data_IF_229251141979
#
_entry.id   IF_229251141979
#
_cell.length_a   1.000
_cell.length_b   1.000
_cell.length_c   1.000
_cell.angle_alpha   90.00
_cell.angle_beta   90.00
_cell.angle_gamma   90.00
#
_symmetry.space_group_name_H-M   'P 1'
#
loop_
_entity.id
_entity.type
_entity.pdbx_description
1 polymer ?
#
# COMPACT_ATOMS: atom_id res chain seq x y z
N UNK A 1 18.19 -11.13 -13.11
CA UNK A 1 17.15 -11.07 -13.87
C UNK A 1 15.80 -10.36 -12.83
N UNK A 2 14.97 -10.37 -11.96
CA UNK A 2 14.40 -10.16 -11.36
C UNK A 2 14.71 -9.20 -10.72
N UNK A 3 16.02 -9.22 -9.63
CA UNK A 3 16.52 -8.07 -9.13
C UNK A 3 16.76 -6.75 -10.02
N UNK A 4 17.41 -6.86 -11.00
CA UNK A 4 17.77 -5.79 -11.84
C UNK A 4 16.61 -5.17 -12.37
N UNK A 5 15.93 -6.09 -13.24
CA UNK A 5 14.22 -5.22 -13.81
C UNK A 5 13.58 -4.64 -12.88
N UNK A 6 13.65 -5.13 -11.45
CA UNK A 6 12.98 -4.50 -10.28
C UNK A 6 13.95 -2.97 -9.80
N UNK A 7 15.34 -2.98 -9.92
CA UNK A 7 16.23 -2.00 -9.67
C UNK A 7 15.67 -1.07 -10.58
N UNK A 8 15.48 -1.44 -12.26
CA UNK A 8 15.74 -0.32 -13.25
C UNK A 8 13.80 0.49 -13.05
N UNK A 9 13.12 -0.59 -12.55
CA UNK A 9 11.37 0.01 -12.49
C UNK A 9 11.88 1.54 -11.15
N UNK A 10 12.39 0.87 -9.97
CA UNK A 10 12.83 2.02 -8.59
C UNK A 10 13.88 2.95 -9.40
N UNK A 11 14.73 3.13 -10.40
CA UNK A 11 15.10 4.19 -10.58
C UNK A 11 14.66 5.06 -11.34
N UNK A 12 13.76 4.32 -12.69
CA UNK A 12 13.08 5.17 -13.18
C UNK A 12 11.85 5.83 -12.53
N UNK A 13 11.23 5.41 -11.76
CA UNK A 13 10.34 5.90 -11.01
C UNK A 13 10.96 7.29 -9.77
N UNK A 14 12.14 6.86 -9.14
CA UNK A 14 13.09 7.96 -8.82
C UNK A 14 13.38 9.08 -9.70
N UNK A 15 14.29 8.59 -11.25
CA UNK A 15 14.30 9.77 -12.21
C UNK A 15 13.05 10.52 -12.25
N UNK A 16 11.48 9.93 -12.18
CA UNK A 16 10.74 10.90 -12.28
C UNK A 16 10.28 11.24 -11.10
N UNK A 17 10.67 11.05 -9.83
CA UNK A 17 10.20 12.29 -8.77
C UNK A 17 11.10 12.81 -8.62
N UNK A 18 12.39 12.71 -9.25
CA UNK A 18 13.42 13.70 -9.21
C UNK A 18 13.25 14.96 -10.22
N UNK A 19 12.63 14.30 -10.91
CA UNK A 19 12.30 15.79 -11.79
C UNK A 19 10.56 16.12 -11.39
N UNK A 20 10.21 15.92 -10.19
CA UNK A 20 8.78 16.81 -9.84
C UNK A 20 7.69 16.08 -10.46
N UNK A 21 7.97 15.27 -11.46
CA UNK A 21 6.90 14.73 -12.22
C UNK A 21 5.86 13.02 -11.68
N UNK A 22 5.79 13.00 -10.25
CA UNK A 22 5.21 12.67 -9.59
C UNK A 22 3.78 12.04 -10.09
N UNK A 23 2.97 12.88 -10.61
CA UNK A 23 1.57 13.39 -11.24
C UNK A 23 1.79 11.79 -12.48
N UNK A 24 2.92 11.63 -13.03
CA UNK A 24 2.89 10.88 -13.98
C UNK A 24 2.69 9.53 -13.32
N UNK A 25 3.73 9.03 -12.85
CA UNK A 25 3.26 8.13 -12.03
C UNK A 25 1.89 7.50 -11.36
N UNK A 26 1.21 8.41 -10.69
CA UNK A 26 -0.08 8.63 -9.96
C UNK A 26 -0.89 8.05 -11.68
N UNK A 27 -0.58 8.90 -12.56
CA UNK A 27 -1.64 8.56 -13.90
C UNK A 27 -1.31 7.58 -13.90
N UNK A 28 -0.52 6.69 -14.49
CA UNK A 28 0.19 5.75 -14.93
C UNK A 28 -0.62 4.33 -14.48
N UNK A 29 -0.93 4.73 -12.93
CA UNK A 29 -1.16 3.41 -11.93
C UNK A 29 -2.72 3.54 -11.94
N UNK A 30 -3.35 4.79 -12.73
CA UNK A 30 -5.00 4.72 -12.33
C UNK A 30 -5.05 4.49 -13.78
N UNK A 31 -4.19 5.22 -14.86
CA UNK A 31 -5.05 4.69 -16.44
C UNK A 31 -4.56 3.70 -17.05
N UNK A 32 -3.37 3.49 -17.04
CA UNK A 32 -2.39 3.02 -18.14
C UNK A 32 -1.89 1.49 -17.56
N UNK A 33 -1.78 1.30 -16.19
CA UNK A 33 -1.24 -0.44 -15.82
C UNK A 33 -2.52 -1.21 -16.13
N UNK A 34 -1.71 -2.14 -16.77
CA UNK A 34 -1.91 -3.57 -17.28
C UNK A 34 -1.75 -4.59 -15.92
N UNK A 35 -2.72 -4.90 -15.23
CA UNK A 35 -2.24 -6.63 -15.27
C UNK A 35 -2.38 -7.89 -16.17
N UNK A 36 -1.48 -8.88 -16.25
CA UNK A 36 -1.38 -9.55 -17.34
C UNK A 36 -2.51 -10.66 -16.87
N UNK A 37 -3.51 -10.69 -16.63
CA UNK A 37 -4.44 -11.98 -16.32
C UNK A 37 -4.97 -12.34 -17.22
N UNK A 38 -5.31 -11.90 -18.41
CA UNK A 38 -5.43 -13.23 -19.52
C UNK A 38 -4.51 -14.13 -19.66
N UNK A 39 -3.36 -13.83 -19.69
CA UNK A 39 -2.41 -14.91 -19.58
C UNK A 39 -2.10 -16.24 -18.40
N UNK A 40 -2.62 -15.78 -17.22
CA UNK A 40 -3.11 -16.30 -16.18
C UNK A 40 -4.57 -17.31 -15.92
N UNK A 41 -5.17 -17.26 -17.05
CA UNK A 41 -6.38 -17.70 -16.91
C UNK A 41 -6.08 -19.39 -17.78
N UNK A 42 -5.11 -19.07 -18.66
CA UNK A 42 -4.26 -20.31 -19.74
C UNK A 42 -3.31 -21.40 -18.66
N UNK A 43 -2.96 -20.63 -17.62
CA UNK A 43 -2.18 -21.98 -17.12
C UNK A 43 -2.16 -21.04 -15.28
N UNK A 44 -2.86 -22.13 -14.75
CA UNK A 44 -2.88 -21.66 -13.26
C UNK A 44 -1.76 -21.63 -12.46
N UNK A 45 -0.53 -21.83 -12.94
CA UNK A 45 0.97 -22.19 -12.48
C UNK A 45 1.45 -20.72 -13.01
N UNK A 46 0.64 -19.95 -13.41
CA UNK A 46 1.70 -18.60 -13.87
C UNK A 46 1.40 -17.38 -12.60
N UNK A 47 2.23 -17.17 -12.10
CA UNK A 47 2.58 -15.66 -11.29
C UNK A 47 1.95 -14.60 -10.93
N UNK A 48 1.20 -14.39 -10.63
CA UNK A 48 0.67 -12.85 -11.08
C UNK A 48 1.14 -12.01 -10.69
N UNK A 49 1.49 -10.54 -10.91
CA UNK A 49 1.95 -9.60 -11.04
C UNK A 49 2.19 -9.43 -9.52
N UNK A 50 1.20 -8.77 -8.65
CA UNK A 50 1.27 -8.55 -6.97
C UNK A 50 1.67 -9.40 -6.49
N UNK A 51 1.79 -11.04 -6.85
CA UNK A 51 2.87 -11.94 -6.29
C UNK A 51 3.73 -12.00 -6.03
N UNK A 52 4.34 -11.92 -7.49
CA UNK A 52 5.93 -11.58 -8.16
C UNK A 52 6.87 -10.13 -7.28
N UNK A 53 5.61 -9.18 -7.17
CA UNK A 53 5.94 -7.55 -6.19
C UNK A 53 6.50 -8.35 -5.04
N UNK A 54 5.49 -8.66 -4.71
CA UNK A 54 5.43 -8.97 -2.62
C UNK A 54 6.99 -9.60 -2.46
N UNK A 55 7.36 -10.86 -3.41
CA UNK A 55 8.32 -11.26 -3.24
C UNK A 55 9.66 -11.14 -3.89
N UNK A 56 9.66 -10.33 -5.42
CA UNK A 56 11.26 -9.59 -5.25
C UNK A 56 10.87 -8.22 -4.62
N UNK A 57 10.47 -7.62 -4.11
CA UNK A 57 10.39 -6.54 -3.30
C UNK A 57 11.51 -6.76 -1.99
N UNK A 58 11.16 -7.93 -1.53
CA UNK A 58 11.39 -8.48 -0.39
C UNK A 58 12.69 -9.03 -0.37
N UNK A 59 12.82 -9.99 -1.35
CA UNK A 59 14.48 -10.39 -2.04
C UNK A 59 15.12 -8.81 -2.24
N UNK A 60 14.82 -8.30 -3.02
CA UNK A 60 15.84 -6.99 -3.18
C UNK A 60 16.09 -5.99 -2.30
N UNK A 61 15.23 -5.90 -1.27
CA UNK A 61 15.40 -5.20 0.40
C UNK A 61 16.26 -5.83 0.89
N UNK A 62 16.27 -7.65 1.20
CA UNK A 62 17.22 -8.08 1.94
C UNK A 62 18.66 -8.33 1.05
N UNK A 63 18.67 -8.15 0.05
CA UNK A 63 19.92 -8.24 -1.08
C UNK A 63 20.86 -6.71 -0.51
N UNK A 64 20.31 -5.73 -0.54
CA UNK A 64 20.96 -4.43 -0.49
C UNK A 64 20.86 -3.83 0.94
N UNK A 65 20.37 -4.77 2.35
CA UNK A 65 20.18 -4.21 3.38
C UNK A 65 21.32 -3.50 4.11
N UNK A 66 22.53 -3.63 3.39
CA UNK A 66 23.71 -3.48 4.03
C UNK A 66 24.40 -1.98 3.46
N UNK A 67 23.66 -1.62 2.14
CA UNK A 67 24.15 -0.46 1.28
C UNK A 67 22.99 0.56 1.85
N UNK A 68 22.74 1.23 2.77
CA UNK A 68 21.86 2.44 2.47
C UNK A 68 21.67 3.25 1.65
N UNK A 69 22.46 3.82 0.63
CA UNK A 69 22.53 4.21 -0.61
C UNK A 69 21.23 4.00 -1.10
N UNK A 70 21.48 2.71 -1.73
CA UNK A 70 20.27 1.55 -2.42
C UNK A 70 19.59 1.38 -1.36
N UNK A 71 19.27 1.14 -0.72
CA UNK A 71 18.09 1.04 0.70
C UNK A 71 17.19 2.24 0.76
N UNK A 72 18.01 3.81 0.77
CA UNK A 72 17.02 4.79 0.92
C UNK A 72 16.24 5.16 -0.62
N UNK A 73 17.08 4.46 -1.56
CA UNK A 73 16.45 4.95 -3.07
C UNK A 73 15.05 3.88 -2.78
N UNK A 74 14.74 3.06 -1.91
CA UNK A 74 13.67 1.70 -2.26
C UNK A 74 12.89 2.16 -1.24
N UNK A 75 13.08 2.61 -0.33
CA UNK A 75 12.51 3.21 0.74
C UNK A 75 11.95 4.50 0.25
N UNK A 76 12.22 5.39 -0.58
CA UNK A 76 11.54 6.62 -1.15
C UNK A 76 10.65 6.30 -2.10
N UNK A 77 10.67 4.79 -3.00
CA UNK A 77 10.25 4.66 -4.08
C UNK A 77 9.12 3.57 -3.59
N UNK A 78 9.52 3.16 -2.53
CA UNK A 78 7.96 2.28 -2.00
C UNK A 78 6.78 2.22 -2.35
N UNK A 79 6.20 3.87 -1.60
CA UNK A 79 4.51 4.04 -2.07
C UNK A 79 4.18 3.85 -3.55
N UNK A 80 4.94 3.58 -4.69
CA UNK A 80 4.63 3.15 -5.70
C UNK A 80 4.42 1.83 -6.05
N UNK A 81 5.65 1.58 -5.37
CA UNK A 81 5.51 -0.19 -5.62
C UNK A 81 4.34 -0.76 -4.78
N UNK A 82 3.80 -0.42 -3.93
CA UNK A 82 2.88 -0.97 -2.79
C UNK A 82 1.86 -0.71 -3.32
N UNK A 83 1.54 0.73 -4.29
CA UNK A 83 0.61 1.53 -4.79
C UNK A 83 0.37 0.16 -6.02
N UNK A 84 1.21 -0.08 -6.83
CA UNK A 84 0.80 -1.15 -8.13
C UNK A 84 0.57 -2.49 -7.65
N UNK A 85 0.84 -3.14 -6.28
CA UNK A 85 0.67 -4.02 -5.69
C UNK A 85 -0.67 -4.55 -5.59
N UNK A 86 -1.19 -3.01 -4.88
CA UNK A 86 -2.67 -3.36 -4.45
C UNK A 86 -3.49 -3.04 -5.58
N UNK A 87 -2.96 -2.25 -6.75
CA UNK A 87 -4.10 -2.10 -7.96
C UNK A 87 -4.05 -3.75 -8.87
N UNK A 88 -2.73 -4.37 -8.70
CA UNK A 88 -2.61 -5.63 -9.43
C UNK A 88 -3.70 -6.42 -8.71
N UNK A 89 -4.03 -6.82 -7.36
CA UNK A 89 -4.64 -7.58 -6.38
C UNK A 89 -6.30 -6.88 -7.09
N UNK A 90 -6.55 -5.46 -6.86
CA UNK A 90 -7.75 -5.17 -7.57
C UNK A 90 -8.55 -5.78 -8.57
N UNK A 91 -7.36 -5.42 -9.28
CA UNK A 91 -7.84 -6.00 -11.25
C UNK A 91 -7.94 -7.34 -11.23
N UNK A 92 -6.75 -8.07 -10.59
CA UNK A 92 -7.07 -9.48 -10.27
C UNK A 92 -8.88 -10.23 -9.69
N UNK A 93 -8.84 -9.10 -8.53
CA UNK A 93 -10.05 -9.69 -8.30
C UNK A 93 -11.40 -9.25 -9.23
N UNK A 94 -11.20 -7.86 -9.95
CA UNK A 94 -12.53 -7.53 -11.15
C UNK A 94 -12.40 -9.11 -12.61
N UNK A 95 -11.44 -9.07 -12.63
CA UNK A 95 -10.88 -9.62 -13.80
C UNK A 95 -11.51 -11.15 -13.64
N UNK A 96 -11.64 -11.89 -12.01
CA UNK A 96 -11.59 -13.34 -12.21
C UNK A 96 -13.17 -13.33 -11.28
N UNK A 97 -13.50 -12.20 -10.75
CA UNK A 97 -15.05 -11.97 -10.18
C UNK A 97 -14.83 -12.31 -8.84
N UNK A 98 -14.33 -12.80 -8.28
CA UNK A 98 -14.03 -13.24 -6.83
C UNK A 98 -14.27 -12.01 -5.59
N UNK A 99 -14.45 -10.47 -6.10
CA UNK A 99 -15.17 -9.22 -5.30
C UNK A 99 -16.34 -9.50 -4.63
N UNK A 100 -16.95 -10.96 -5.31
CA UNK A 100 -18.59 -11.47 -5.01
C UNK A 100 -18.18 -12.79 -3.82
N UNK A 101 -17.11 -13.35 -3.50
CA UNK A 101 -16.40 -14.53 -2.69
C UNK A 101 -16.45 -13.98 -1.43
N UNK A 102 -16.49 -14.07 -0.33
CA UNK A 102 -16.37 -14.09 1.19
C UNK A 102 -14.52 -13.54 1.25
N UNK A 103 -14.46 -12.15 2.01
CA UNK A 103 -12.98 -11.62 1.70
C UNK A 103 -11.98 -12.82 1.95
N UNK A 104 -12.41 -13.77 3.14
CA UNK A 104 -11.53 -14.72 2.97
C UNK A 104 -10.53 -15.80 2.54
N UNK A 105 -11.40 -16.16 1.36
CA UNK A 105 -11.37 -16.99 0.29
C UNK A 105 -10.84 -16.39 -0.94
N UNK A 106 -10.55 -14.59 -1.02
CA UNK A 106 -10.55 -13.72 -2.35
C UNK A 106 -8.96 -14.38 -2.56
N UNK A 107 -8.07 -14.48 -1.82
CA UNK A 107 -7.04 -14.52 -1.88
C UNK A 107 -6.22 -15.61 -1.72
N UNK A 108 -4.80 -15.88 -1.79
CA UNK A 108 -4.18 -17.53 -1.74
C UNK A 108 -3.58 -17.33 -0.20
N UNK A 109 -2.93 -18.49 1.01
CA UNK A 109 -2.76 -17.75 2.08
C UNK A 109 -1.00 -18.16 1.19
N UNK A 110 -0.54 -18.42 0.38
CA UNK A 110 0.93 -18.11 -0.38
C UNK A 110 0.81 -16.47 -0.56
N UNK A 111 0.26 -16.19 -1.01
CA UNK A 111 -0.24 -14.52 -0.95
C UNK A 111 0.12 -13.62 0.48
N UNK A 112 -0.97 -14.18 1.02
CA UNK A 112 -0.78 -13.37 2.44
C UNK A 112 0.25 -13.17 2.82
N UNK A 113 0.83 -14.11 3.18
CA UNK A 113 2.36 -14.68 3.83
C UNK A 113 3.30 -13.97 3.24
N UNK A 114 3.34 -13.63 1.57
CA UNK A 114 4.79 -12.89 0.93
C UNK A 114 4.25 -11.50 1.46
N UNK A 115 2.87 -10.82 1.52
CA UNK A 115 2.72 -9.66 2.00
C UNK A 115 3.18 -9.86 3.49
N UNK A 116 2.87 -10.43 4.26
CA UNK A 116 3.14 -10.40 5.65
C UNK A 116 4.82 -10.50 5.99
N UNK A 117 5.78 -11.13 4.99
CA UNK A 117 7.00 -11.01 5.03
C UNK A 117 7.53 -9.77 4.48
N UNK A 118 7.49 -9.50 3.77
CA UNK A 118 7.10 -7.98 3.08
C UNK A 118 7.04 -6.77 4.16
N UNK A 119 6.19 -7.03 4.79
CA UNK A 119 5.48 -5.65 5.70
C UNK A 119 6.92 -5.84 7.03
N UNK A 120 6.79 -6.95 7.46
CA UNK A 120 8.05 -7.21 8.25
C UNK A 120 8.88 -7.04 8.17
N UNK A 121 9.76 -7.55 7.13
CA UNK A 121 11.10 -7.02 6.75
C UNK A 121 11.07 -6.17 6.70
N UNK A 122 10.40 -5.02 5.91
CA UNK A 122 10.39 -3.29 5.97
C UNK A 122 10.58 -2.83 6.80
N UNK A 123 9.70 -3.31 8.17
CA UNK A 123 9.07 -2.63 9.24
C UNK A 123 10.62 -2.68 10.11
N UNK A 124 11.15 -4.46 9.93
CA UNK A 124 12.25 -4.26 10.65
C UNK A 124 13.94 -3.29 10.23
N UNK A 125 13.91 -3.03 8.95
CA UNK A 125 14.80 -1.97 8.96
C UNK A 125 14.34 -0.91 9.14
N UNK A 126 13.06 -0.20 8.98
CA UNK A 126 12.49 0.79 9.01
C UNK A 126 13.12 1.33 10.56
N UNK A 127 13.30 0.46 11.57
CA UNK A 127 13.57 -0.05 12.88
C UNK A 127 15.16 0.38 12.93
N UNK A 128 15.71 -0.48 12.24
CA UNK A 128 16.95 -0.58 12.64
C UNK A 128 17.88 0.62 11.57
N UNK A 129 17.04 1.23 10.73
CA UNK A 129 17.92 2.23 10.03
C UNK A 129 17.56 3.84 9.64
N UNK A 130 16.51 3.98 11.09
CA UNK A 130 15.78 5.17 11.10
C UNK A 130 16.75 6.35 11.75
N UNK A 131 18.06 6.12 12.39
CA UNK A 131 18.76 6.89 12.62
C UNK A 131 19.79 7.50 11.39
N UNK A 132 20.20 6.65 10.24
CA UNK A 132 21.00 6.37 9.28
C UNK A 132 19.81 7.47 8.12
N UNK A 133 18.49 6.78 7.58
CA UNK A 133 18.17 7.43 6.86
C UNK A 133 16.70 7.93 7.26
N UNK A 134 17.12 8.79 7.98
CA UNK A 134 15.69 9.24 8.71
C UNK A 134 14.28 9.44 7.55
N UNK A 135 14.34 10.29 6.54
CA UNK A 135 13.19 10.85 6.08
C UNK A 135 12.96 9.82 4.81
N UNK A 136 13.83 8.62 4.30
CA UNK A 136 13.26 7.49 3.67
C UNK A 136 12.27 7.04 4.82
N UNK A 137 13.20 6.53 5.86
CA UNK A 137 12.48 5.65 6.67
C UNK A 137 10.77 6.56 6.64
N UNK A 138 10.98 7.33 7.34
CA UNK A 138 9.53 7.75 7.36
C UNK A 138 8.19 7.57 6.19
N UNK A 139 8.98 8.23 4.89
CA UNK A 139 8.36 8.01 3.56
C UNK A 139 7.85 6.25 3.00
N UNK A 140 8.96 5.24 3.80
CA UNK A 140 8.46 3.65 3.69
C UNK A 140 7.53 3.38 4.97
N UNK A 141 7.09 3.76 6.14
CA UNK A 141 6.64 4.10 7.08
C UNK A 141 5.26 4.37 6.74
N UNK A 142 4.84 5.47 6.17
CA UNK A 142 3.86 5.76 5.54
C UNK A 142 3.33 6.01 4.17
N UNK A 143 4.08 4.89 3.36
CA UNK A 143 4.06 3.80 2.50
C UNK A 143 3.49 2.42 2.79
N UNK A 144 3.67 1.67 3.77
CA UNK A 144 3.22 0.49 4.42
C UNK A 144 2.04 0.84 5.08
N UNK A 145 1.54 1.64 5.88
CA UNK A 145 0.44 2.13 6.54
C UNK A 145 -0.34 2.64 5.02
N UNK A 146 -0.16 3.25 4.06
CA UNK A 146 -1.39 3.38 2.84
C UNK A 146 -1.32 2.33 2.52
N UNK A 147 -0.34 1.45 2.43
CA UNK A 147 -1.42 -0.31 1.82
C UNK A 147 -1.95 -1.16 2.61
N UNK A 148 -1.38 -1.00 3.92
CA UNK A 148 -2.69 -1.55 4.54
C UNK A 148 -4.03 -1.20 4.82
N UNK A 149 -4.15 0.52 4.82
CA UNK A 149 -5.03 1.14 4.50
C UNK A 149 -5.78 0.65 2.95
N UNK A 150 -5.25 -0.03 1.97
CA UNK A 150 -6.05 -0.19 0.78
C UNK A 150 -6.44 -1.79 1.43
N UNK A 151 -5.56 -2.82 1.96
CA UNK A 151 -6.07 -4.02 2.07
C UNK A 151 -7.45 -3.56 3.06
N UNK A 152 -7.85 -3.22 3.57
CA UNK A 152 -9.32 -2.72 4.33
C UNK A 152 -10.62 -3.51 3.31
N UNK A 153 -10.31 -2.92 2.31
CA UNK A 153 -11.18 -2.84 1.48
C UNK A 153 -11.69 -4.37 0.32
N UNK A 154 -10.46 -4.84 0.27
CA UNK A 154 -10.10 -6.14 -0.36
C UNK A 154 -9.66 -7.46 0.00
N UNK A 155 -9.17 -7.33 1.73
CA UNK A 155 -8.69 -8.49 2.31
C UNK A 155 -9.29 -8.66 3.66
N UNK A 156 -9.12 -9.92 3.81
CA UNK A 156 -9.43 -10.19 5.43
C UNK A 156 -9.18 -9.44 6.57
N UNK A 157 -10.19 -8.74 7.41
CA UNK A 157 -9.49 -7.55 7.76
C UNK A 157 -8.71 -8.49 9.47
N UNK A 158 -9.28 -9.52 9.79
CA UNK A 158 -8.20 -10.00 10.68
C UNK A 158 -6.88 -10.29 10.50
N UNK A 159 -6.73 -10.81 9.53
CA UNK A 159 -5.09 -10.39 8.81
C UNK A 159 -5.05 -9.30 9.13
N UNK A 160 -5.18 -8.37 8.51
CA UNK A 160 -4.67 -6.75 7.91
C UNK A 160 -3.86 -6.08 9.91
N UNK A 161 -5.19 -6.46 10.63
CA UNK A 161 -5.42 -6.21 11.84
C UNK A 161 -4.01 -6.96 12.49
N UNK A 162 -3.41 -8.27 12.35
CA UNK A 162 -2.68 -8.98 13.21
C UNK A 162 -1.31 -8.26 12.52
N UNK A 163 -1.12 -7.83 11.28
CA UNK A 163 -0.03 -7.09 10.39
C UNK A 163 0.03 -5.96 11.74
N UNK A 164 -0.57 -5.09 11.53
CA UNK A 164 -0.79 -3.54 12.10
C UNK A 164 -0.06 -3.84 13.37
N UNK A 165 -0.69 -4.76 14.38
CA UNK A 165 -0.66 -5.24 15.49
C UNK A 165 1.01 -5.59 16.00
N UNK A 166 1.39 -6.35 14.97
CA UNK A 166 2.78 -6.70 14.98
C UNK A 166 3.61 -5.52 14.22
N UNK A 167 3.33 -4.92 13.56
CA UNK A 167 4.32 -3.34 12.99
C UNK A 167 4.71 -2.40 14.56
N UNK A 168 3.28 -2.25 14.89
CA UNK A 168 2.94 -1.29 16.52
C UNK A 168 4.06 -2.07 17.07
N UNK A 169 3.61 -3.21 18.11
CA UNK A 169 4.37 -3.86 18.77
C UNK A 169 6.05 -3.69 18.75
N UNK A 170 6.32 -4.40 17.16
CA UNK A 170 7.91 -3.90 16.84
C UNK A 170 8.41 -2.74 17.03
N UNK A 171 7.51 -1.85 16.86
CA UNK A 171 7.56 -0.11 17.15
C UNK A 171 8.11 0.61 18.53
N UNK A 172 7.39 -0.32 19.18
CA UNK A 172 7.07 0.13 21.01
C UNK A 172 8.21 -0.26 21.65
N UNK A 173 8.97 -1.34 20.91
CA UNK A 173 10.22 -2.04 21.72
C UNK A 173 11.65 -1.45 21.47
N UNK A 174 11.77 -0.42 20.36
CA UNK A 174 12.63 0.31 20.09
C UNK A 174 12.34 1.61 21.31
N UNK A 175 11.79 2.23 21.69
CA UNK A 175 11.74 2.58 22.85
C UNK A 175 12.24 4.20 22.57
N UNK A 176 12.54 4.77 21.60
CA UNK A 176 12.88 5.75 20.37
C UNK A 176 11.86 6.62 20.29
N UNK A 177 12.11 8.14 20.36
CA UNK A 177 11.24 8.85 19.80
C UNK A 177 10.53 8.91 19.34
N UNK A 178 11.68 9.11 17.88
CA UNK A 178 11.28 8.66 16.28
C UNK A 178 10.69 7.87 16.18
N UNK A 179 10.55 6.86 16.82
CA UNK A 179 9.80 5.73 16.52
C UNK A 179 7.93 5.78 16.96
N UNK A 180 7.75 6.38 17.66
CA UNK A 180 6.80 6.81 18.44
C UNK A 180 5.94 7.98 17.26
N UNK A 181 6.75 8.77 16.71
CA UNK A 181 6.36 9.55 15.63
C UNK A 181 5.86 8.83 14.76
N UNK A 182 6.50 7.77 13.95
CA UNK A 182 6.30 7.42 13.11
C UNK A 182 5.02 6.05 13.31
N UNK A 183 4.67 5.54 14.65
CA UNK A 183 3.86 4.50 15.15
C UNK A 183 2.55 5.74 15.22
N UNK A 184 2.26 7.05 16.00
CA UNK A 184 1.24 7.62 15.55
C UNK A 184 1.24 7.94 14.45
N UNK A 185 2.08 8.91 13.42
CA UNK A 185 1.98 9.01 12.10
C UNK A 185 1.47 7.62 10.71
N UNK A 186 1.58 6.19 11.45
CA UNK A 186 1.21 5.54 10.37
C UNK A 186 -0.55 4.82 11.13
N UNK A 187 -0.67 5.01 12.71
CA UNK A 187 -2.26 4.84 13.15
C UNK A 187 -2.74 5.82 12.50
N UNK A 188 -2.85 7.58 12.64
CA UNK A 188 -3.23 8.51 12.20
C UNK A 188 -3.45 7.78 10.46
N UNK A 189 -3.14 7.40 9.35
CA UNK A 189 -2.85 6.79 8.55
C UNK A 189 -3.93 5.83 8.26
N UNK A 190 -4.20 4.51 9.45
CA UNK A 190 -5.06 3.27 9.25
C UNK A 190 -6.29 4.03 9.83
N UNK A 191 -6.04 5.00 10.58
CA UNK A 191 -7.56 5.68 11.35
C UNK A 191 -8.34 6.76 10.13
N UNK A 192 -7.48 7.03 9.06
CA UNK A 192 -8.48 7.47 8.05
C UNK A 192 -9.23 6.75 7.08
N UNK A 193 -9.12 5.15 7.09
CA UNK A 193 -9.76 4.50 6.59
C UNK A 193 -11.10 4.88 6.67
N UNK A 194 -12.26 4.51 5.69
CA UNK A 194 -13.35 5.19 4.93
C UNK A 194 -14.78 4.44 6.48
N UNK A 195 -13.89 3.15 7.04
CA UNK A 195 -15.26 2.36 7.56
C UNK A 195 -14.12 2.08 9.15
N UNK A 196 -12.73 2.79 9.54
CA UNK A 196 -13.05 3.61 10.54
C UNK A 196 -14.09 4.78 11.44
N UNK A 197 -15.34 4.47 11.75
CA UNK A 197 -15.75 5.40 12.82
C UNK A 197 -14.46 5.38 13.63
N UNK A 198 -13.93 6.61 13.98
CA UNK A 198 -13.67 6.53 15.77
C UNK A 198 -15.11 6.62 16.36
N UNK A 199 -15.01 5.88 17.11
CA UNK A 199 -16.10 5.65 18.10
C UNK A 199 -15.76 6.87 19.28
N UNK A 200 -15.63 7.50 19.01
CA UNK A 200 -16.05 8.76 20.05
C UNK A 200 -17.20 8.41 20.91
N UNK A 201 -16.64 6.78 21.62
CA UNK A 201 -17.46 6.53 22.96
C UNK A 201 -17.50 7.64 23.99
N UNK A 202 -18.57 8.03 24.57
CA UNK A 202 -18.25 9.07 25.47
C UNK A 202 -16.99 8.23 26.58
N UNK A 203 -16.04 9.01 27.24
CA UNK A 203 -15.15 8.51 27.74
C UNK A 203 -15.91 8.75 29.53
N UNK A 204 -16.73 8.23 30.15
CA UNK A 204 -17.31 8.63 31.72
C UNK A 204 -16.25 9.15 32.22
N UNK A 205 -15.47 10.50 32.39
CA UNK A 205 -14.87 11.13 33.29
C UNK A 205 -15.20 11.16 34.61
N UNK A 206 -15.01 11.46 35.83
CA UNK A 206 -15.25 12.16 36.94
C UNK A 206 -14.76 13.93 36.65
N UNK A 207 -15.59 14.80 37.72
CA UNK A 207 -14.78 16.12 37.49
C UNK A 207 -13.53 16.31 37.88
N UNK A 208 -12.56 15.47 37.95
CA UNK A 208 -11.21 15.53 38.29
C UNK A 208 -10.47 14.75 36.69
N UNK A 209 -11.05 14.42 35.74
CA UNK A 209 -11.33 14.09 34.21
C UNK A 209 -10.35 12.61 34.46
N UNK A 210 -10.47 11.83 35.47
CA UNK A 210 -10.43 10.31 35.59
C UNK A 210 -11.80 9.56 34.88
N UNK A 211 -10.68 8.67 33.73
CA UNK A 211 -11.92 7.75 33.48
C UNK A 211 -11.90 6.15 33.95
N UNK A 212 -13.61 6.70 33.99
CA UNK A 212 -14.53 4.95 34.79
C UNK A 212 -14.22 3.91 33.74
N UNK A 213 -13.41 2.92 34.86
CA UNK A 213 -13.08 1.73 33.86
C UNK A 213 -14.19 0.51 34.63
N UNK A 214 -15.19 -0.15 34.20
CA UNK A 214 -16.37 -0.86 34.71
C UNK A 214 -16.53 -1.64 35.81
N UNK A 215 -15.18 -1.69 36.52
CA UNK A 215 -14.77 -2.61 38.07
C UNK A 215 -15.34 -1.83 39.28
N UNK A 216 -15.90 -0.73 39.05
CA UNK A 216 -16.46 0.20 40.20
C UNK A 216 -18.06 0.15 40.21
N UNK A 217 -18.87 0.08 41.00
CA UNK A 217 -20.34 0.17 40.79
C UNK A 217 -20.44 1.55 41.36
N UNK A 218 -21.42 2.37 40.77
CA UNK A 218 -21.66 3.49 40.44
C UNK A 218 -22.84 3.87 41.34
N UNK A 219 -22.14 5.06 42.29
CA UNK A 219 -23.34 5.89 43.15
C UNK A 219 -23.83 7.06 41.91
N UNK A 220 -24.95 7.46 42.40
CA UNK A 220 -25.79 7.95 40.62
C UNK A 220 -25.41 9.87 40.75
N UNK A 221 -24.64 10.11 41.08
CA UNK A 221 -24.19 11.52 41.05
C UNK A 221 -23.17 12.15 40.64
N UNK A 222 -23.56 12.65 39.08
CA UNK A 222 -22.40 13.42 38.65
C UNK A 222 -21.73 12.45 37.43
N UNK A 223 -22.02 11.73 36.62
CA UNK A 223 -21.14 11.47 35.76
C UNK A 223 -21.47 12.93 34.57
N UNK A 224 -20.33 12.97 33.82
CA UNK A 224 -19.97 13.92 32.78
C UNK A 224 -19.34 13.50 31.44
N UNK A 225 -20.39 13.63 30.25
CA UNK A 225 -19.76 13.17 29.02
C UNK A 225 -19.14 13.99 28.36
N UNK A 226 -17.58 13.29 28.12
CA UNK A 226 -16.91 14.66 27.54
C UNK A 226 -16.07 13.70 25.96
N UNK A 227 -16.58 14.79 25.14
CA UNK A 227 -16.30 14.39 23.80
C UNK A 227 -14.78 14.68 23.74
N UNK A 228 -13.53 14.08 23.20
CA UNK A 228 -12.43 14.58 23.19
C UNK A 228 -12.14 15.12 21.66
N UNK A 229 -12.73 16.41 21.74
CA UNK A 229 -12.38 16.90 20.36
C UNK A 229 -10.97 17.53 20.62
N UNK A 230 -9.88 17.41 19.71
CA UNK A 230 -8.57 17.93 19.95
C UNK A 230 -8.63 19.30 19.69
N UNK A 231 -7.89 20.53 20.57
CA UNK A 231 -8.01 21.62 21.01
C UNK A 231 -7.51 21.81 19.30
N UNK A 232 -8.43 23.03 18.60
CA UNK A 232 -8.48 24.22 17.89
C UNK A 232 -7.76 25.13 18.85
N UNK A 233 -6.07 25.71 18.71
CA UNK A 233 -5.61 27.13 19.51
C UNK A 233 -6.35 27.96 18.56
N UNK A 234 -7.64 28.81 19.17
CA UNK A 234 -7.28 30.04 19.68
C UNK A 234 -8.59 30.55 20.38
N UNK A 235 -7.80 31.33 21.29
CA UNK A 235 -8.59 32.34 22.48
C UNK A 235 -9.84 33.14 21.21
N UNK A 236 -10.97 32.79 21.79
CA UNK A 236 -12.04 33.66 22.49
C UNK A 236 -13.03 33.18 23.27
N UNK A 237 -13.73 34.18 24.26
CA UNK A 237 -14.67 34.20 25.53
C UNK A 237 -15.94 34.42 25.47
N UNK A 238 -16.87 33.68 26.04
CA UNK A 238 -17.68 33.78 25.94
C UNK A 238 -18.75 34.18 25.70
N UNK A 239 -20.24 32.84 25.27
CA UNK A 239 -21.03 32.92 25.47
C UNK A 239 -22.59 32.27 24.87
N UNK A 240 -23.25 31.39 25.37
CA UNK A 240 -24.03 30.62 25.24
C UNK A 240 -24.75 30.54 23.73
N UNK A 241 -24.88 29.35 22.76
CA UNK A 241 -26.19 29.34 21.49
C UNK A 241 -25.71 27.75 21.70
N UNK A 242 -26.87 27.38 21.45
CA UNK A 242 -27.69 26.01 21.65
C UNK A 242 -27.97 26.02 20.08
N UNK A 243 -27.56 24.94 19.52
CA UNK A 243 -27.56 24.16 18.24
C UNK A 243 -26.10 24.09 17.67
N UNK A 244 -25.80 23.34 16.51
CA UNK A 244 -27.04 22.39 15.93
C UNK A 244 -26.32 20.57 15.95
N UNK A 245 -27.40 19.87 16.06
CA UNK A 245 -27.60 18.69 15.22
C UNK A 245 -26.88 18.53 14.08
N UNK A 246 -26.17 17.86 13.92
CA UNK A 246 -26.13 17.23 12.32
C UNK A 246 -27.19 16.31 12.20
N UNK A 247 -27.62 16.31 11.28
CA UNK A 247 -29.05 15.83 10.36
C UNK A 247 -28.92 14.22 10.13
N UNK A 248 -27.72 13.86 9.92
CA UNK A 248 -27.17 12.74 9.29
C UNK A 248 -27.46 11.45 9.80
N UNK A 249 -27.65 11.58 10.90
CA UNK A 249 -27.70 10.26 11.94
C UNK A 249 -29.26 9.30 11.86
N UNK A 250 -30.52 10.14 11.10
CA UNK A 250 -31.66 9.55 11.01
C UNK A 250 -32.06 9.04 9.81
N UNK A 251 -31.36 8.10 9.20
CA UNK A 251 -32.65 7.72 8.45
C UNK A 251 -32.08 6.02 7.79
N UNK A 252 -32.28 5.02 8.83
CA UNK A 252 -32.76 3.54 7.85
C UNK A 252 -31.40 2.81 7.76
N UNK A 253 -31.00 2.04 8.46
CA UNK A 253 -29.85 0.76 8.10
C UNK A 253 -30.48 0.35 7.79
N UNK A 254 -31.10 0.34 6.26
CA UNK A 254 -31.96 -1.01 5.53
C UNK A 254 -30.39 -0.56 4.51
N UNK A 255 -29.33 -1.36 4.71
CA UNK A 255 -28.08 -1.55 4.08
C UNK A 255 -28.48 -1.96 2.48
N UNK A 256 -28.76 -1.52 1.48
CA UNK A 256 -29.04 -2.24 0.14
C UNK A 256 -27.43 -2.53 -0.23
N UNK A 257 -27.60 -4.14 -0.72
CA UNK A 257 -26.39 -4.55 -0.82
C UNK A 257 -25.14 -4.10 -2.40
N UNK A 258 -25.05 -2.77 -2.15
CA UNK A 258 -24.22 -2.21 -3.37
C UNK A 258 -23.68 -1.18 -2.32
N UNK A 259 -22.77 -1.16 -1.49
CA UNK A 259 -21.47 -1.03 -0.95
C UNK A 259 -20.41 -1.70 -1.66
N UNK A 260 -20.34 -1.16 -3.10
CA UNK A 260 -18.88 -1.40 -3.54
C UNK A 260 -18.20 0.16 -2.48
N UNK A 261 -17.13 -0.55 -1.99
CA UNK A 261 -16.31 0.28 -1.60
C UNK A 261 -15.96 1.86 -2.07
N UNK A 262 -16.23 3.04 -1.72
CA UNK A 262 -15.57 4.40 -2.45
C UNK A 262 -14.21 3.87 -3.25
N UNK A 263 -13.42 3.19 -2.41
CA UNK A 263 -12.42 2.61 -3.50
C UNK A 263 -12.26 2.25 -4.58
N UNK A 264 -13.41 0.96 -4.43
CA UNK A 264 -14.03 0.80 -5.86
C UNK A 264 -14.11 1.38 -7.02
N UNK A 265 -15.33 2.55 -5.97
CA UNK A 265 -15.64 3.73 -6.79
C UNK A 265 -14.53 4.55 -7.75
N UNK A 266 -13.27 4.61 -7.08
CA UNK A 266 -12.87 5.45 -7.50
C UNK A 266 -11.81 4.70 -8.67
N UNK A 267 -11.48 3.03 -8.48
CA UNK A 267 -11.31 2.58 -9.98
C UNK A 267 -12.25 2.29 -10.67
N UNK A 268 -13.78 1.97 -10.58
CA UNK A 268 -14.87 1.14 -10.98
C UNK A 268 -14.89 2.64 -12.34
N UNK A 269 -15.17 4.29 -11.49
CA UNK A 269 -15.34 5.16 -12.68
C UNK A 269 -14.33 5.35 -14.40
N UNK A 270 -13.15 4.59 -14.13
CA UNK A 270 -12.31 4.33 -15.14
C UNK A 270 -12.78 2.85 -16.21
N UNK A 271 -13.34 2.36 -15.27
CA UNK A 271 -13.71 1.31 -16.56
C UNK A 271 -14.63 1.48 -17.64
N UNK A 272 -15.63 1.94 -16.94
CA UNK A 272 -16.62 2.61 -17.55
C UNK A 272 -16.47 4.06 -18.68
N UNK A 273 -15.52 4.31 -18.39
CA UNK A 273 -14.77 4.96 -20.23
C UNK A 273 -13.85 4.62 -20.65
N UNK A 274 -12.99 3.93 -20.62
CA UNK A 274 -12.61 2.82 -21.48
C UNK A 274 -13.77 1.89 -22.22
N UNK A 275 -14.15 1.16 -21.89
CA UNK A 275 -15.45 0.41 -22.62
C UNK A 275 -16.20 1.66 -23.06
N UNK A 276 -16.11 3.10 -23.22
CA UNK A 276 -16.68 4.00 -23.89
C UNK A 276 -16.05 4.10 -24.97
N UNK A 277 -15.05 3.60 -25.86
CA UNK A 277 -14.61 3.41 -27.10
C UNK A 277 -13.54 4.64 -27.49
N UNK A 278 -12.21 4.48 -27.26
CA UNK A 278 -11.22 4.68 -28.32
C UNK A 278 -10.02 4.14 -27.50
N UNK A 279 -9.06 3.29 -28.22
CA UNK A 279 -8.09 2.94 -27.76
C UNK A 279 -7.63 1.68 -28.66
N UNK A 280 -7.63 0.98 -29.89
CA UNK A 280 -7.25 -0.21 -30.31
C UNK A 280 -6.14 -0.37 -29.60
N UNK A 281 -5.72 -1.08 -28.63
CA UNK A 281 -4.78 -1.89 -28.11
C UNK A 281 -4.28 -2.77 -29.10
N UNK A 282 -3.32 -2.92 -29.91
CA UNK A 282 -2.71 -4.05 -30.70
C UNK A 282 -1.39 -4.99 -29.55
N UNK A 283 -2.20 -6.24 -29.75
CA UNK A 283 -1.45 -7.47 -28.43
C UNK A 283 -0.75 -7.78 -29.39
N UNK A 284 0.72 -7.60 -28.91
CA UNK A 284 1.68 -7.99 -29.68
C UNK A 284 1.95 -9.54 -28.66
N UNK A 285 2.02 -10.45 -29.30
CA UNK A 285 2.71 -11.60 -29.33
C UNK A 285 4.01 -11.88 -28.84
N UNK A 286 4.31 -12.36 -27.49
CA UNK A 286 5.72 -12.48 -27.18
C UNK A 286 6.26 -13.50 -26.93
N UNK A 287 6.39 -14.37 -28.21
CA UNK A 287 7.00 -16.00 -28.59
C UNK A 287 7.88 -16.20 -27.70
N UNK A 288 7.75 -17.10 -26.83
CA UNK A 288 8.53 -17.91 -25.93
C UNK A 288 9.50 -17.83 -26.94
N UNK A 289 11.34 -17.21 -26.47
CA UNK A 289 12.74 -17.44 -26.75
C UNK A 289 13.11 -17.71 -25.25
N UNK A 290 13.15 -18.46 -24.10
CA UNK A 290 14.16 -19.01 -23.25
C UNK A 290 15.52 -18.94 -24.14
N UNK A 291 16.91 -17.84 -23.28
CA UNK A 291 17.85 -17.99 -23.71
C UNK A 291 18.49 -16.26 -24.31
N UNK A 292 17.74 -15.34 -23.38
CA UNK A 292 18.46 -14.00 -23.12
C UNK A 292 19.68 -13.91 -22.92
N UNK A 293 20.89 -13.97 -22.77
CA UNK A 293 21.97 -13.76 -22.15
C UNK A 293 21.55 -12.57 -21.01
N UNK A 294 21.90 -13.14 -19.85
CA UNK A 294 21.81 -11.79 -18.38
C UNK A 294 22.69 -10.97 -19.22
N UNK A 295 23.81 -10.54 -19.50
CA UNK A 295 24.74 -9.39 -19.85
C UNK A 295 23.86 -8.85 -20.60
N UNK A 296 22.94 -9.08 -21.75
CA UNK A 296 21.93 -8.35 -22.79
C UNK A 296 20.93 -7.59 -21.79
N UNK A 297 20.83 -8.47 -21.00
CA UNK A 297 19.21 -7.91 -20.46
C UNK A 297 20.08 -6.94 -19.27
N UNK A 298 20.99 -7.05 -18.73
CA UNK A 298 21.77 -5.87 -17.71
C UNK A 298 22.07 -4.66 -18.89
N UNK A 299 22.86 -4.72 -19.71
CA UNK A 299 22.90 -3.51 -20.71
C UNK A 299 21.42 -3.01 -21.14
N UNK A 300 20.62 -3.55 -21.48
CA UNK A 300 19.66 -3.07 -21.75
C UNK A 300 18.76 -2.07 -20.98
N UNK A 301 18.90 -2.69 -19.21
CA UNK A 301 18.27 -2.17 -17.58
C UNK A 301 19.45 -0.65 -17.62
N UNK A 302 20.83 -0.92 -17.78
CA UNK A 302 21.13 -0.14 -17.33
C UNK A 302 21.48 0.90 -18.42
N UNK A 303 21.23 1.01 -20.19
CA UNK A 303 20.96 1.94 -21.09
C UNK A 303 19.17 2.40 -20.53
N UNK A 304 17.81 1.62 -20.33
CA UNK A 304 17.22 2.94 -19.75
C UNK A 304 17.35 3.89 -18.68
N UNK A 305 18.15 3.31 -17.28
CA UNK A 305 18.89 4.23 -16.56
C UNK A 305 19.69 5.94 -16.80
N UNK A 306 20.07 5.26 -18.26
CA UNK A 306 20.81 6.41 -18.62
C UNK A 306 19.76 7.51 -19.61
N UNK A 307 19.17 7.34 -20.32
CA UNK A 307 18.54 7.57 -21.22
C UNK A 307 17.62 9.11 -19.89
N UNK A 308 17.22 10.26 -20.79
CA UNK A 308 16.89 11.29 -20.39
C UNK A 308 15.39 11.17 -20.26
N UNK A 309 14.85 11.98 -19.07
CA UNK A 309 13.54 11.50 -18.06
C UNK A 309 12.79 12.06 -19.60
N UNK A 310 13.04 12.95 -20.21
CA UNK A 310 11.94 13.89 -21.21
C UNK A 310 11.73 12.23 -22.70
N UNK A 311 12.61 11.79 -22.93
CA UNK A 311 12.41 11.02 -23.67
C UNK A 311 11.87 9.26 -23.68
N UNK A 312 12.08 9.22 -22.16
CA UNK A 312 11.17 8.26 -21.36
C UNK A 312 9.55 8.75 -21.01
N UNK A 313 9.33 9.66 -20.82
CA UNK A 313 7.81 10.00 -20.51
C UNK A 313 6.89 9.40 -21.63
N UNK A 314 7.23 9.65 -22.97
CA UNK A 314 5.67 9.02 -24.27
C UNK A 314 5.77 7.54 -24.01
N UNK A 315 6.83 6.86 -23.39
CA UNK A 315 6.65 5.49 -23.69
C UNK A 315 6.82 5.22 -21.94
N UNK A 316 6.77 5.95 -21.03
CA UNK A 316 6.44 5.46 -19.95
C UNK A 316 5.88 4.73 -19.28
N UNK A 317 4.43 4.50 -19.75
CA UNK A 317 2.83 3.32 -19.84
C UNK A 317 3.55 1.81 -20.39
N UNK A 318 4.62 1.93 -21.59
CA UNK A 318 4.61 1.06 -22.26
C UNK A 318 5.60 0.75 -21.23
N UNK A 319 6.56 1.31 -21.07
CA UNK A 319 8.11 0.41 -20.11
C UNK A 319 8.12 0.06 -19.18
N UNK A 320 6.52 0.46 -18.25
CA UNK A 320 6.35 0.34 -17.09
C UNK A 320 5.52 -1.55 -16.86
N UNK A 321 4.77 -1.06 -17.63
CA UNK A 321 3.74 -2.26 -17.68
C UNK A 321 4.75 -4.13 -18.44
N UNK A 322 5.74 -3.39 -19.38
CA UNK A 322 6.93 -4.54 -20.02
C UNK A 322 7.32 -5.03 -18.82
N UNK A 323 7.94 -3.98 -17.91
CA UNK A 323 8.93 -4.22 -16.46
C UNK A 323 8.25 -5.45 -15.65
N UNK A 324 7.01 -4.72 -15.62
CA UNK A 324 5.69 -5.47 -14.26
C UNK A 324 5.94 -7.23 -15.08
N UNK A 325 5.54 -7.09 -16.06
CA UNK A 325 5.33 -8.47 -17.00
C UNK A 325 6.29 -9.39 -16.92
N UNK A 326 7.83 -8.77 -17.17
CA UNK A 326 8.66 -9.22 -16.86
C UNK A 326 9.32 -10.23 -15.60
N UNK A 327 8.34 -9.18 -14.56
CA UNK A 327 9.06 -9.88 -13.19
C UNK A 327 7.66 -11.11 -12.95
N UNK A 328 6.80 -11.39 -13.69
CA UNK A 328 5.94 -12.84 -13.12
C UNK A 328 6.77 -13.75 -14.18
N UNK A 329 7.82 -13.43 -15.00
CA UNK A 329 8.55 -14.74 -15.42
C UNK A 329 10.11 -15.15 -14.91
N UNK A 330 10.53 -13.89 -13.88
CA UNK A 330 11.92 -14.14 -13.40
C UNK A 330 11.61 -15.53 -12.13
N UNK A 331 12.16 -16.05 -12.19
CA UNK A 331 12.70 -17.03 -11.26
C UNK A 331 13.64 -16.92 -10.24
N UNK A 332 13.63 -16.57 -8.79
CA UNK A 332 14.28 -16.12 -7.60
C UNK A 332 15.52 -17.32 -7.25
N UNK A 333 15.72 -18.54 -8.17
CA UNK A 333 16.30 -19.36 -7.54
C UNK A 333 17.43 -19.85 -7.76
N UNK A 334 18.54 -18.53 -8.26
CA UNK A 334 19.55 -18.34 -8.19
C UNK A 334 20.35 -18.01 -6.94
N UNK A 335 19.17 -17.90 -5.96
CA UNK A 335 20.46 -17.13 -4.78
C UNK A 335 20.55 -18.24 -3.70
N UNK A 336 20.24 -19.31 -3.85
CA UNK A 336 20.53 -20.79 -2.63
C UNK A 336 22.10 -21.29 -3.21
N UNK A 337 22.77 -20.99 -4.12
CA UNK A 337 23.39 -21.91 -4.89
C UNK A 337 24.93 -21.09 -4.20
N UNK A 338 24.65 -19.67 -3.27
CA UNK A 338 26.05 -18.64 -3.16
C UNK A 338 26.73 -18.91 -1.47
N UNK A 339 25.65 -20.28 -1.04
CA UNK A 339 26.25 -20.16 0.64
C UNK A 339 26.63 -21.34 0.72
N UNK A 340 27.50 -22.43 0.00
CA UNK A 340 27.71 -24.07 -0.23
C UNK A 340 28.97 -23.71 -0.82
#
# INVERSE_FOLDING_TARGET
MALSTLGTVIGITDKIAAAGQNHLLRTFVIYYFQSTVVKSKLNPDDETVHSALCKHITSHISYIEADNGSLALVFRQLWFLLVVVAKSMVLWLLDIGLYKVPRENRFSRELLFRIEQLIDKVVLLIIAKHREIPQECQLANSAVAYFLRYCFSFLNRGSVFSWIHRTIENMDESCSRTMLDYKLEFLQIISSHEHWIPLCLPLICDVSGNIFRKNSSPSTDKVVFTCIAYPKTHETRERGASFLYSPYLQSRILIPAVCLPIYFRNFFHLRQTVEMGMITVVTVDVRRNSSCPLHIADITFQICLEVDIDQIIPFLPITLNRLFTLLTYSFTDEMALSTL
#
